data_IF_338518142052
#
_entry.id   IF_338518142052
#
_cell.length_a   1.000
_cell.length_b   1.000
_cell.length_c   1.000
_cell.angle_alpha   90.00
_cell.angle_beta   90.00
_cell.angle_gamma   90.00
#
_symmetry.space_group_name_H-M   'P 1'
#
loop_
_entity.id
_entity.type
_entity.pdbx_description
1 polymer ?
#
# COMPACT_ATOMS: atom_id res chain seq x y z
N UNK A 1 -20.61 8.86 -29.36
CA UNK A 1 -19.79 7.59 -29.46
C UNK A 1 -18.67 7.16 -29.18
N UNK A 2 -17.80 7.59 -29.83
CA UNK A 2 -16.47 7.72 -30.03
C UNK A 2 -15.90 8.69 -28.37
N UNK A 3 -16.55 9.76 -27.98
CA UNK A 3 -16.38 10.97 -27.28
C UNK A 3 -16.98 10.39 -25.87
N UNK A 4 -17.90 9.76 -25.26
CA UNK A 4 -17.98 9.01 -24.66
C UNK A 4 -17.42 7.73 -23.98
N UNK A 5 -16.47 6.70 -24.96
CA UNK A 5 -15.87 5.77 -24.45
C UNK A 5 -14.48 6.38 -24.12
N UNK A 6 -14.01 7.49 -24.37
CA UNK A 6 -12.73 8.14 -24.41
C UNK A 6 -12.77 8.38 -23.02
N UNK A 7 -13.78 9.26 -22.73
CA UNK A 7 -14.30 9.97 -21.30
C UNK A 7 -13.76 8.65 -20.27
N UNK A 8 -14.28 7.37 -20.87
CA UNK A 8 -14.38 6.43 -19.84
C UNK A 8 -13.21 5.26 -19.65
N UNK A 9 -12.30 5.24 -20.88
CA UNK A 9 -11.04 5.16 -20.90
C UNK A 9 -10.30 5.94 -20.15
N UNK A 10 -10.33 7.76 -19.83
CA UNK A 10 -9.29 8.14 -19.09
C UNK A 10 -9.91 8.18 -17.63
N UNK A 11 -11.17 7.77 -17.40
CA UNK A 11 -11.58 7.39 -16.02
C UNK A 11 -11.29 6.27 -15.02
N UNK A 12 -10.78 5.17 -15.96
CA UNK A 12 -10.01 4.03 -15.60
C UNK A 12 -8.22 4.52 -15.90
N UNK A 13 -7.59 4.48 -16.61
CA UNK A 13 -6.71 5.29 -16.39
C UNK A 13 -6.12 6.08 -15.16
N UNK A 14 -7.38 6.84 -14.70
CA UNK A 14 -7.60 7.47 -13.65
C UNK A 14 -7.34 6.93 -12.07
N UNK A 15 -8.17 5.94 -12.21
CA UNK A 15 -8.45 4.77 -11.10
C UNK A 15 -7.03 4.03 -11.02
N UNK A 16 -6.11 3.27 -11.89
CA UNK A 16 -4.77 3.37 -11.98
C UNK A 16 -3.76 4.27 -11.48
N UNK A 17 -4.06 5.52 -11.84
CA UNK A 17 -2.94 6.27 -11.45
C UNK A 17 -3.35 6.83 -9.45
N UNK A 18 -4.37 6.63 -9.40
CA UNK A 18 -4.85 6.68 -7.91
C UNK A 18 -4.24 5.70 -6.90
N UNK A 19 -4.50 4.18 -7.70
CA UNK A 19 -3.89 3.27 -7.33
C UNK A 19 -2.27 3.10 -6.68
N UNK A 20 -1.53 3.76 -7.85
CA UNK A 20 -0.22 4.06 -7.58
C UNK A 20 -0.04 4.86 -6.73
N UNK A 21 -0.66 5.95 -6.88
CA UNK A 21 -0.35 7.38 -5.80
C UNK A 21 -0.62 7.11 -4.21
N UNK A 22 -1.94 5.97 -3.92
CA UNK A 22 -1.91 5.45 -2.52
C UNK A 22 -0.74 4.74 -2.41
N UNK A 23 -0.22 3.80 -3.19
CA UNK A 23 0.61 2.60 -2.71
C UNK A 23 2.17 3.43 -2.82
N UNK A 24 1.89 4.41 -3.20
CA UNK A 24 3.47 5.66 -2.97
C UNK A 24 3.27 5.69 -1.56
N UNK A 25 2.29 6.66 -1.05
CA UNK A 25 1.95 7.26 0.04
C UNK A 25 2.06 6.10 1.26
N UNK A 26 1.77 4.74 1.17
CA UNK A 26 2.03 3.77 1.94
C UNK A 26 3.31 3.53 1.81
N UNK A 27 4.36 3.57 1.04
CA UNK A 27 5.81 2.55 1.01
C UNK A 27 6.33 4.50 1.94
N UNK A 28 5.95 5.14 1.73
CA UNK A 28 6.78 6.45 2.38
C UNK A 28 6.39 6.47 3.85
N UNK A 29 4.86 6.11 4.25
CA UNK A 29 4.51 6.04 5.39
C UNK A 29 5.30 4.32 5.95
N UNK A 30 5.20 3.52 5.63
CA UNK A 30 6.05 2.44 5.76
C UNK A 30 7.67 2.96 6.04
N UNK A 31 8.78 3.97 5.11
CA UNK A 31 9.67 4.34 5.80
C UNK A 31 9.70 5.24 7.09
N UNK A 32 8.69 6.02 7.14
CA UNK A 32 8.73 6.84 8.17
C UNK A 32 8.58 6.10 9.57
N UNK A 33 7.33 5.19 9.32
CA UNK A 33 7.48 3.98 10.72
C UNK A 33 9.15 3.24 11.16
N UNK A 34 9.67 2.85 9.92
CA UNK A 34 10.66 2.53 10.32
C UNK A 34 12.05 3.11 10.44
N UNK A 35 12.00 4.62 10.57
CA UNK A 35 13.29 5.25 10.48
C UNK A 35 12.73 6.02 12.10
N UNK A 36 11.41 5.95 12.64
CA UNK A 36 11.17 6.70 13.87
C UNK A 36 11.57 5.22 14.73
N UNK A 37 11.81 4.49 14.26
CA UNK A 37 12.24 3.41 15.18
C UNK A 37 13.69 3.68 16.03
N UNK A 38 14.13 4.30 15.80
CA UNK A 38 15.59 4.92 15.71
C UNK A 38 15.46 6.18 17.15
N UNK A 39 16.56 5.84 18.09
CA UNK A 39 15.89 6.59 19.15
C UNK A 39 16.11 8.11 18.96
N UNK A 40 16.23 9.01 17.84
CA UNK A 40 16.26 9.96 17.79
C UNK A 40 15.29 10.87 17.11
N UNK A 41 14.25 10.00 16.24
CA UNK A 41 13.43 10.50 15.38
C UNK A 41 12.03 9.79 15.23
N UNK A 42 11.48 10.26 17.09
CA UNK A 42 10.19 9.84 17.11
C UNK A 42 9.43 11.34 16.57
N UNK A 43 9.76 12.34 15.70
CA UNK A 43 8.87 13.00 14.91
C UNK A 43 8.38 12.56 13.85
N UNK A 44 9.33 11.37 13.43
CA UNK A 44 8.89 10.58 12.05
C UNK A 44 7.50 9.56 12.54
N UNK A 45 7.83 9.46 13.92
CA UNK A 45 5.76 8.65 14.21
C UNK A 45 5.19 9.31 14.41
N UNK A 46 5.39 10.39 14.66
CA UNK A 46 3.96 11.15 14.49
C UNK A 46 3.49 11.83 13.16
N UNK A 47 4.68 12.29 12.23
CA UNK A 47 4.18 12.47 11.29
C UNK A 47 3.41 11.03 10.34
N UNK A 48 4.00 9.66 10.43
CA UNK A 48 3.85 8.78 9.99
C UNK A 48 1.86 8.55 10.40
N UNK A 49 1.36 8.64 11.35
CA UNK A 49 -0.15 8.87 12.20
C UNK A 49 -0.89 10.02 11.67
N UNK A 50 0.01 11.04 11.37
CA UNK A 50 -1.11 12.24 10.52
C UNK A 50 -0.67 11.95 8.76
N UNK A 51 -0.04 10.97 8.39
CA UNK A 51 -0.17 10.73 7.04
C UNK A 51 -1.26 9.55 6.94
N UNK A 52 -1.07 8.59 7.75
CA UNK A 52 -2.36 7.85 7.75
C UNK A 52 -3.56 8.37 7.32
N UNK A 53 -3.99 9.70 7.85
CA UNK A 53 -5.40 9.88 7.63
C UNK A 53 -5.33 10.35 6.02
N UNK A 54 -4.22 10.47 5.67
CA UNK A 54 -4.24 10.85 4.23
C UNK A 54 -4.71 9.75 2.75
N UNK A 55 -3.63 8.84 3.67
CA UNK A 55 -4.00 7.47 3.15
C UNK A 55 -5.29 6.42 3.21
N UNK A 56 -6.01 7.21 4.44
CA UNK A 56 -7.59 6.53 4.58
C UNK A 56 -8.51 7.22 3.37
N UNK A 57 -8.33 8.48 3.65
CA UNK A 57 -9.01 9.83 2.79
C UNK A 57 -8.76 9.14 1.22
N UNK A 58 -7.72 8.53 0.66
CA UNK A 58 -7.10 8.33 -0.63
C UNK A 58 -8.00 6.88 -0.92
N UNK A 59 -8.09 6.19 -0.56
CA UNK A 59 -9.07 4.32 -0.14
C UNK A 59 -9.92 5.22 -0.34
N UNK A 60 -10.69 5.90 0.29
CA UNK A 60 -12.21 6.34 0.45
C UNK A 60 -12.27 7.28 -0.80
N UNK A 61 -11.83 7.68 -1.29
CA UNK A 61 -11.85 8.16 -3.26
C UNK A 61 -12.03 7.39 -4.02
N UNK A 62 -10.92 6.26 -3.84
CA UNK A 62 -11.11 5.30 -4.73
C UNK A 62 -11.83 4.32 -4.97
N UNK A 63 -12.74 4.04 -3.70
CA UNK A 63 -13.87 3.62 -3.44
C UNK A 63 -14.85 4.18 -3.81
N UNK A 64 -15.59 5.29 -3.73
CA UNK A 64 -16.41 6.26 -4.07
C UNK A 64 -16.45 6.56 -5.65
N UNK A 65 -15.42 6.44 -6.67
CA UNK A 65 -14.68 6.93 -7.90
C UNK A 65 -15.25 5.27 -8.59
N UNK A 66 -14.65 3.89 -7.97
CA UNK A 66 -15.35 2.92 -8.55
C UNK A 66 -16.96 2.62 -8.41
N UNK A 67 -17.47 3.13 -7.23
CA UNK A 67 -18.48 2.59 -7.40
C UNK A 67 -19.60 3.69 -8.15
N UNK A 68 -19.04 4.92 -8.96
CA UNK A 68 -19.68 5.74 -9.26
C UNK A 68 -19.54 5.26 -10.69
N UNK A 69 -18.33 4.56 -11.17
CA UNK A 69 -17.73 4.36 -12.45
C UNK A 69 -18.94 3.05 -12.84
N UNK A 70 -18.53 1.76 -11.88
CA UNK A 70 -19.86 0.91 -12.24
C UNK A 70 -21.39 1.34 -12.09
N UNK A 71 -21.89 2.52 -11.34
CA UNK A 71 -23.22 2.52 -11.46
C UNK A 71 -23.67 3.47 -12.85
N UNK A 72 -22.73 4.54 -13.34
CA UNK A 72 -22.88 5.31 -14.72
C UNK A 72 -22.40 4.88 -15.77
N UNK A 73 -21.58 3.65 -16.26
CA UNK A 73 -20.95 3.02 -17.19
C UNK A 73 -21.32 1.55 -17.60
N UNK A 74 -21.84 1.00 -16.57
CA UNK A 74 -22.66 -1.05 -16.68
C UNK A 74 -21.33 -1.48 -17.74
N UNK A 75 -20.11 -1.45 -16.85
CA UNK A 75 -19.12 -1.93 -17.82
C UNK A 75 -18.91 -3.66 -17.89
N UNK A 76 -18.53 -3.88 -18.97
CA UNK A 76 -18.13 -5.19 -19.12
C UNK A 76 -17.33 -6.21 -18.37
N UNK A 77 -17.69 -7.16 -18.36
CA UNK A 77 -17.06 -8.44 -17.32
C UNK A 77 -15.56 -8.02 -16.79
N UNK A 78 -14.68 -8.00 -17.70
CA UNK A 78 -13.25 -7.29 -17.90
C UNK A 78 -13.40 -6.48 -17.38
N UNK A 79 -13.95 -5.16 -17.26
CA UNK A 79 -13.62 -3.73 -16.49
C UNK A 79 -14.22 -4.45 -15.17
N UNK A 80 -15.56 -4.71 -15.40
CA UNK A 80 -15.76 -5.15 -13.84
C UNK A 80 -14.92 -5.95 -13.04
N UNK A 81 -14.25 -6.76 -13.50
CA UNK A 81 -13.07 -7.36 -12.71
C UNK A 81 -12.28 -6.50 -12.47
N UNK A 82 -11.23 -5.65 -13.06
CA UNK A 82 -10.20 -4.59 -12.95
C UNK A 82 -11.10 -3.77 -11.73
N UNK A 83 -11.62 -3.14 -12.01
CA UNK A 83 -12.76 -2.20 -10.63
C UNK A 83 -12.67 -2.92 -9.48
N UNK A 84 -12.79 -4.14 -9.21
CA UNK A 84 -13.53 -5.23 -8.27
C UNK A 84 -11.90 -5.41 -7.39
N UNK A 85 -10.73 -5.82 -8.26
CA UNK A 85 -9.52 -5.95 -8.25
C UNK A 85 -9.17 -4.73 -7.40
N UNK A 86 -9.10 -3.42 -8.30
CA UNK A 86 -8.75 -2.10 -7.89
C UNK A 86 -9.49 -1.62 -6.11
N UNK A 87 -10.73 -2.02 -5.53
CA UNK A 87 -11.25 -1.83 -4.20
C UNK A 87 -10.66 -2.61 -3.51
N UNK A 88 -9.91 -4.24 -4.32
CA UNK A 88 -9.35 -4.88 -3.04
C UNK A 88 -8.35 -4.59 -2.54
N UNK A 89 -7.24 -3.93 -3.69
CA UNK A 89 -5.71 -4.11 -3.73
C UNK A 89 -5.81 -2.49 -2.94
N UNK A 90 -6.87 -1.19 -3.20
CA UNK A 90 -6.99 0.04 -2.17
C UNK A 90 -6.84 -0.47 -1.17
N UNK A 91 -8.14 -1.15 -0.34
CA UNK A 91 -8.07 -1.72 0.75
C UNK A 91 -7.23 -2.21 1.58
N UNK A 92 -6.48 -3.39 1.11
CA UNK A 92 -4.82 -3.82 1.43
C UNK A 92 -3.57 -3.18 1.70
N UNK A 93 -3.54 -1.92 0.41
CA UNK A 93 -2.63 -1.10 0.71
C UNK A 93 -3.11 0.30 1.95
N UNK A 94 -4.45 0.31 2.36
CA UNK A 94 -4.93 0.65 3.13
C UNK A 94 -4.64 0.25 4.30
N UNK A 95 -4.88 -0.97 4.90
CA UNK A 95 -4.52 -2.01 5.81
C UNK A 95 -2.81 -1.87 6.28
N UNK A 96 -2.09 -1.80 5.37
CA UNK A 96 -0.70 -1.63 4.96
C UNK A 96 -0.17 -0.18 6.02
N UNK A 97 -0.86 1.05 5.31
CA UNK A 97 -0.77 1.92 5.92
C UNK A 97 -1.27 2.30 7.51
N UNK A 98 -2.37 1.70 8.07
CA UNK A 98 -2.63 1.62 9.23
C UNK A 98 -1.60 0.52 9.99
N UNK A 99 -1.01 -0.14 10.08
CA UNK A 99 -0.07 -1.32 10.51
C UNK A 99 1.41 -0.12 10.36
N UNK A 100 1.60 0.48 9.48
CA UNK A 100 2.73 1.62 9.62
C UNK A 100 2.23 2.50 10.70
N UNK A 101 1.28 2.87 10.73
CA UNK A 101 1.03 4.12 11.79
C UNK A 101 0.74 3.23 13.16
N UNK A 102 0.36 2.30 13.42
CA UNK A 102 0.61 0.95 15.05
C UNK A 102 1.52 0.66 15.22
N UNK A 103 2.95 0.59 14.26
CA UNK A 103 3.94 0.54 14.48
C UNK A 103 4.51 1.79 15.37
N UNK A 104 4.36 3.01 14.90
CA UNK A 104 4.48 4.73 14.70
C UNK A 104 4.12 4.58 16.35
N UNK A 105 2.13 4.06 16.26
CA UNK A 105 1.63 4.60 17.89
C UNK A 105 2.90 4.06 19.07
N UNK A 106 2.94 2.88 18.90
CA UNK A 106 3.62 1.92 20.00
C UNK A 106 5.17 2.34 19.74
N UNK A 107 5.73 3.20 19.39
CA UNK A 107 7.51 3.57 19.07
C UNK A 107 7.00 4.87 19.94
N UNK A 108 5.95 5.54 20.13
CA UNK A 108 5.47 6.86 20.69
C UNK A 108 5.38 6.16 21.97
N UNK A 109 5.08 5.48 22.56
CA UNK A 109 4.18 4.56 24.11
C UNK A 109 5.72 3.80 24.42
N UNK A 110 6.38 2.81 23.65
CA UNK A 110 7.73 2.35 24.38
C UNK A 110 8.79 2.61 23.43
N UNK A 111 9.93 2.55 24.35
CA UNK A 111 11.26 2.33 23.44
C UNK A 111 11.76 0.59 23.64
N UNK A 112 11.80 0.66 22.25
CA UNK A 112 12.23 -0.70 22.12
C UNK A 112 13.97 -0.88 22.02
N UNK A 113 14.64 -1.02 22.80
CA UNK A 113 16.24 -1.40 23.20
C UNK A 113 15.99 -2.33 22.57
N UNK A 114 15.71 -3.40 22.33
CA UNK A 114 16.80 -4.72 21.82
C UNK A 114 17.20 -4.81 20.33
N UNK A 115 18.53 -4.80 20.28
CA UNK A 115 18.97 -4.75 18.83
C UNK A 115 18.39 -5.93 18.23
N UNK A 116 18.42 -6.70 18.61
CA UNK A 116 17.69 -7.93 17.51
C UNK A 116 16.55 -7.72 16.91
N UNK A 117 15.64 -7.79 17.35
CA UNK A 117 14.13 -7.34 17.64
C UNK A 117 14.11 -5.80 16.67
N UNK A 118 15.08 -4.71 16.67
CA UNK A 118 14.73 -3.76 15.33
C UNK A 118 15.22 -4.01 14.47
N UNK A 119 16.36 -5.02 14.68
CA UNK A 119 17.22 -5.53 13.13
C UNK A 119 15.89 -5.95 12.22
N UNK A 120 15.19 -7.21 12.65
CA UNK A 120 13.94 -8.01 12.65
C UNK A 120 13.17 -7.12 11.87
N UNK A 121 12.74 -5.68 13.00
CA UNK A 121 11.41 -5.46 12.20
C UNK A 121 11.99 -4.30 11.35
N UNK A 122 13.20 -3.91 10.96
CA UNK A 122 13.77 -3.08 10.14
C UNK A 122 13.76 -3.92 8.31
N UNK A 123 14.23 -4.92 8.78
CA UNK A 123 14.59 -6.06 7.73
C UNK A 123 13.32 -6.40 7.06
N UNK A 124 11.87 -6.81 8.14
CA UNK A 124 10.47 -7.40 7.85
C UNK A 124 9.97 -6.00 6.57
N UNK A 125 10.17 -5.10 7.51
CA UNK A 125 9.62 -3.57 6.86
C UNK A 125 10.54 -3.10 5.65
N UNK A 126 11.72 -3.53 5.30
CA UNK A 126 12.16 -2.84 4.19
C UNK A 126 12.37 -4.36 3.09
N UNK A 127 11.57 -5.38 3.38
CA UNK A 127 11.76 -6.62 2.27
C UNK A 127 9.89 -5.95 2.03
N UNK A 128 9.04 -5.42 2.99
CA UNK A 128 7.89 -4.97 2.43
C UNK A 128 7.89 -3.26 1.30
N UNK A 129 8.35 -2.69 1.60
CA UNK A 129 8.85 -2.01 0.98
C UNK A 129 9.64 -2.02 -0.57
N UNK A 130 10.63 -2.87 -0.69
CA UNK A 130 11.05 -3.45 -1.89
C UNK A 130 9.08 -4.25 -2.93
N UNK A 131 8.83 -5.13 -2.00
CA UNK A 131 7.67 -5.78 -2.87
C UNK A 131 6.89 -4.70 -2.96
N UNK A 132 6.53 -3.55 -2.56
CA UNK A 132 5.48 -2.63 -3.27
C UNK A 132 6.37 -1.48 -4.55
N UNK A 133 7.52 -1.75 -4.03
CA UNK A 133 8.29 -1.08 -5.65
C UNK A 133 8.09 -2.14 -6.72
N UNK A 134 8.22 -3.47 -6.46
CA UNK A 134 8.24 -4.47 -7.60
C UNK A 134 7.40 -4.52 -8.14
N UNK A 135 6.24 -4.15 -7.03
CA UNK A 135 4.65 -4.61 -7.72
C UNK A 135 4.30 -3.24 -8.43
N UNK A 136 4.52 -1.94 -7.87
CA UNK A 136 4.52 -1.20 -8.61
C UNK A 136 4.66 -0.84 -10.11
N UNK A 137 6.29 -1.66 -10.42
CA UNK A 137 6.79 -1.63 -11.35
C UNK A 137 6.03 -2.81 -11.96
N UNK A 138 6.20 -4.04 -11.86
CA UNK A 138 5.25 -5.25 -12.68
C UNK A 138 3.48 -4.38 -12.87
N UNK A 139 2.86 -3.69 -12.63
CA UNK A 139 2.31 -3.17 -12.89
C UNK A 139 2.18 -2.31 -13.57
N UNK A 140 2.71 -1.36 -13.97
CA UNK A 140 3.37 -0.28 -15.31
C UNK A 140 3.64 -1.35 -16.06
N UNK A 141 4.35 -2.04 -15.94
CA UNK A 141 5.08 -2.61 -17.12
C UNK A 141 4.17 -4.33 -17.69
N UNK A 142 2.82 -4.56 -17.32
CA UNK A 142 2.31 -5.55 -16.92
C UNK A 142 2.71 -7.01 -16.90
N UNK A 143 4.17 -7.22 -16.52
CA UNK A 143 4.88 -8.22 -16.05
C UNK A 143 4.14 -9.30 -14.78
N UNK A 144 3.73 -10.42 -15.52
CA UNK A 144 2.87 -11.17 -14.60
C UNK A 144 4.24 -12.14 -13.97
N UNK A 145 5.39 -12.32 -15.02
CA UNK A 145 5.76 -13.07 -14.04
C UNK A 145 6.75 -12.31 -12.84
N UNK A 146 6.94 -11.02 -13.06
CA UNK A 146 7.05 -10.54 -11.23
C UNK A 146 6.69 -10.21 -10.40
N UNK A 147 5.12 -10.51 -10.72
CA UNK A 147 4.17 -10.73 -9.64
C UNK A 147 4.07 -12.12 -9.34
N UNK A 148 4.48 -12.75 -9.77
CA UNK A 148 4.72 -14.56 -9.29
C UNK A 148 5.80 -14.25 -8.20
N UNK A 149 7.07 -13.51 -8.61
CA UNK A 149 8.31 -13.80 -8.02
C UNK A 149 7.92 -12.98 -6.84
N UNK A 150 7.28 -11.79 -6.49
CA UNK A 150 6.98 -10.89 -5.69
C UNK A 150 5.49 -12.07 -4.56
N UNK A 151 4.82 -12.55 -5.01
CA UNK A 151 4.48 -13.49 -4.27
C UNK A 151 5.22 -15.08 -3.61
N UNK A 152 6.32 -14.82 -4.13
CA UNK A 152 6.79 -16.04 -3.23
C UNK A 152 7.41 -15.57 -2.43
N UNK A 153 8.07 -14.32 -2.76
CA UNK A 153 9.39 -13.46 -1.47
C UNK A 153 8.38 -13.23 -0.41
N UNK A 154 6.77 -12.93 -0.70
CA UNK A 154 6.41 -12.99 1.00
C UNK A 154 6.41 -14.05 2.02
N UNK A 155 6.93 -15.31 1.36
CA UNK A 155 7.00 -16.66 1.98
C UNK A 155 8.48 -15.85 2.94
N UNK A 156 9.00 -15.30 2.45
CA UNK A 156 10.25 -14.86 3.32
C UNK A 156 10.20 -13.77 5.02
N UNK A 157 9.07 -13.25 4.27
CA UNK A 157 8.83 -12.05 5.32
C UNK A 157 7.86 -12.56 6.46
N UNK A 158 7.46 -13.74 5.90
CA UNK A 158 6.33 -14.78 6.75
C UNK A 158 7.46 -15.61 8.09
N UNK A 159 8.18 -16.29 7.16
CA UNK A 159 9.22 -17.02 8.17
C UNK A 159 10.41 -15.99 9.18
N UNK A 160 10.45 -14.65 8.49
CA UNK A 160 10.95 -13.81 9.94
C UNK A 160 10.20 -13.47 10.90
N UNK A 161 8.49 -13.70 10.66
CA UNK A 161 7.75 -13.34 11.16
C UNK A 161 7.60 -14.36 12.63
N UNK A 162 7.84 -15.60 12.04
CA UNK A 162 7.39 -16.96 13.26
C UNK A 162 8.51 -17.00 13.95
N UNK A 163 9.91 -16.68 13.51
CA UNK A 163 10.90 -16.94 14.91
C UNK A 163 10.92 -16.22 16.08
N UNK A 164 10.18 -17.09 16.97
CA UNK A 164 9.62 -17.12 18.55
C UNK A 164 9.65 -15.99 19.30
N UNK A 165 8.50 -15.98 19.47
CA UNK A 165 7.65 -15.70 20.94
C UNK A 165 8.18 -16.53 21.59
#
# INVERSE_FOLDING_TARGET
MAVIRQKYEDQLEGLIKDLRRLGLRVYFNIENALVSLSEEKRTFARETIQKDKEINHLDHEINEKVIMLITKQQPIATDLRMMMSALKISTDLERMGDNAANIAHIRLRVKITDHYVLTRLKTMGKLAMLMLEDLNTAVKNEDITLIKEIIERDQDIDDLSLIHI
#
